data_IF_987373931911
#
_entry.id   IF_987373931911
#
_cell.length_a   1.000
_cell.length_b   1.000
_cell.length_c   1.000
_cell.angle_alpha   90.00
_cell.angle_beta   90.00
_cell.angle_gamma   90.00
#
_symmetry.space_group_name_H-M   'P 1'
#
loop_
_entity.id
_entity.type
_entity.pdbx_description
1 polymer ?
#
# COMPACT_ATOMS: atom_id res chain seq x y z
N UNK A 1 -2.41 -23.60 0.62
CA UNK A 1 -1.48 -22.87 -0.53
C UNK A 1 -2.47 -22.02 -1.78
N UNK A 2 -3.75 -22.64 -2.37
CA UNK A 2 -4.81 -22.00 -2.87
C UNK A 2 -5.46 -20.84 -2.00
N UNK A 3 -5.53 -20.66 -0.95
CA UNK A 3 -6.13 -19.65 -0.04
C UNK A 3 -5.48 -18.62 -0.01
N UNK A 4 -4.59 -17.83 0.31
CA UNK A 4 -4.16 -16.59 0.30
C UNK A 4 -4.10 -15.93 -0.83
N UNK A 5 -4.24 -16.60 -1.96
CA UNK A 5 -4.37 -15.86 -3.07
C UNK A 5 -5.38 -15.52 -3.69
N UNK A 6 -6.88 -16.39 -3.00
CA UNK A 6 -8.16 -16.36 -3.70
C UNK A 6 -8.75 -14.81 -2.23
N UNK A 7 -8.30 -14.67 -1.23
CA UNK A 7 -9.01 -13.58 0.21
C UNK A 7 -8.41 -12.49 -0.67
N UNK A 8 -7.27 -11.89 -1.35
CA UNK A 8 -6.89 -10.38 -2.39
C UNK A 8 -7.66 -10.45 -3.30
N UNK A 9 -8.12 -11.78 -4.19
CA UNK A 9 -8.63 -11.80 -5.55
C UNK A 9 -10.52 -11.85 -5.21
N UNK A 10 -10.79 -11.81 -3.91
CA UNK A 10 -12.38 -11.74 -3.49
C UNK A 10 -12.54 -10.56 -2.98
N UNK A 11 -11.27 -9.76 -2.13
CA UNK A 11 -11.93 -8.75 -1.83
C UNK A 11 -11.66 -7.56 -2.44
N UNK A 12 -10.61 -7.54 -3.94
CA UNK A 12 -10.46 -6.34 -4.63
C UNK A 12 -11.65 -7.05 -6.19
N UNK A 13 -11.89 -6.34 -6.58
CA UNK A 13 -12.88 -6.49 -8.17
C UNK A 13 -12.51 -7.31 -8.89
N UNK A 14 -11.73 -8.31 -8.79
CA UNK A 14 -11.46 -9.36 -9.79
C UNK A 14 -12.12 -10.00 -11.21
N UNK A 15 -13.49 -10.21 -9.75
CA UNK A 15 -14.74 -10.88 -11.09
C UNK A 15 -15.88 -9.70 -11.05
N UNK A 16 -15.27 -8.25 -11.80
CA UNK A 16 -16.56 -8.29 -12.21
C UNK A 16 -17.08 -8.31 -13.86
N UNK A 17 -18.86 -7.94 -13.96
CA UNK A 17 -18.52 -8.03 -14.97
C UNK A 17 -18.17 -7.26 -15.72
N UNK A 18 -18.58 -7.80 -17.53
CA UNK A 18 -17.53 -6.67 -18.49
C UNK A 18 -18.32 -5.07 -18.16
N UNK A 19 -19.75 -5.40 -17.92
CA UNK A 19 -20.24 -4.05 -17.83
C UNK A 19 -19.19 -3.07 -16.87
N UNK A 20 -18.60 -3.57 -15.96
CA UNK A 20 -17.95 -2.70 -14.89
C UNK A 20 -16.35 -3.07 -15.20
N UNK A 21 -15.81 -3.39 -16.03
CA UNK A 21 -14.80 -3.89 -16.27
C UNK A 21 -13.98 -2.72 -17.88
N UNK A 22 -15.15 -3.12 -18.70
CA UNK A 22 -15.01 -2.00 -20.02
C UNK A 22 -14.90 -0.82 -19.39
N UNK A 23 -15.53 -0.04 -18.64
CA UNK A 23 -15.12 1.45 -17.92
C UNK A 23 -13.71 1.59 -17.46
N UNK A 24 -12.78 0.49 -17.42
CA UNK A 24 -11.32 1.01 -17.08
C UNK A 24 -10.24 0.03 -17.40
N UNK A 25 -10.26 0.00 -18.57
CA UNK A 25 -8.60 -0.95 -18.87
C UNK A 25 -7.25 -0.18 -18.38
N UNK A 26 -7.86 1.02 -17.29
CA UNK A 26 -6.57 1.92 -17.13
C UNK A 26 -5.30 1.06 -15.74
N UNK A 27 -6.59 -0.01 -15.02
CA UNK A 27 -6.41 -0.57 -13.90
C UNK A 27 -5.08 -1.60 -14.32
N UNK A 28 -5.17 -2.38 -15.79
CA UNK A 28 -4.14 -3.37 -16.21
C UNK A 28 -2.86 -2.38 -16.24
N UNK A 29 -2.93 -1.33 -16.68
CA UNK A 29 -1.77 -0.68 -17.32
C UNK A 29 -1.12 0.02 -16.08
N UNK A 30 -1.72 0.09 -15.39
CA UNK A 30 -1.42 0.65 -13.93
C UNK A 30 -0.64 -0.45 -13.53
N UNK A 31 -1.19 -1.61 -12.82
CA UNK A 31 -0.27 -2.61 -12.83
C UNK A 31 1.33 -2.96 -13.23
N UNK A 32 0.91 -2.75 -14.57
CA UNK A 32 2.31 -3.42 -15.31
C UNK A 32 3.60 -1.99 -15.18
N UNK A 33 2.72 -0.94 -15.08
CA UNK A 33 3.70 0.23 -15.12
C UNK A 33 4.69 -0.02 -13.80
N UNK A 34 3.84 0.41 -12.32
CA UNK A 34 3.98 0.17 -11.31
C UNK A 34 5.12 -1.12 -10.73
N UNK A 35 4.37 -2.14 -11.69
CA UNK A 35 5.45 -3.50 -11.09
C UNK A 35 6.84 -2.97 -11.67
N UNK A 36 7.25 -2.26 -12.77
CA UNK A 36 8.30 -2.56 -13.78
C UNK A 36 9.04 -1.73 -12.60
N UNK A 37 8.55 -0.70 -11.54
CA UNK A 37 9.37 -0.02 -10.64
C UNK A 37 10.21 -1.11 -9.50
N UNK A 38 10.35 -2.47 -9.70
CA UNK A 38 11.15 -3.47 -8.91
C UNK A 38 12.66 -3.28 -9.88
N UNK A 39 12.68 -2.39 -11.02
CA UNK A 39 13.82 -2.05 -11.45
C UNK A 39 14.26 -0.76 -11.73
N UNK A 40 15.69 -0.29 -12.04
CA UNK A 40 16.03 1.33 -12.03
C UNK A 40 17.29 1.48 -11.65
N UNK A 41 17.93 2.44 -12.24
CA UNK A 41 18.95 2.78 -11.63
C UNK A 41 19.31 3.77 -10.77
N UNK A 42 18.18 5.32 -11.22
CA UNK A 42 17.86 6.23 -9.98
C UNK A 42 17.04 6.28 -9.06
N UNK A 43 15.81 5.31 -9.42
CA UNK A 43 14.44 5.08 -8.57
C UNK A 43 13.88 3.72 -8.81
N UNK A 44 13.67 3.22 -7.76
CA UNK A 44 13.31 1.74 -7.62
C UNK A 44 13.11 1.05 -6.45
N UNK A 45 11.76 0.68 -6.27
CA UNK A 45 10.95 -0.20 -5.36
C UNK A 45 10.46 -1.41 -5.39
N UNK A 46 10.35 -2.11 -4.60
CA UNK A 46 10.07 -3.58 -4.38
C UNK A 46 8.21 -3.74 -3.66
N UNK A 47 8.11 -2.22 -3.65
CA UNK A 47 6.99 -1.61 -2.48
C UNK A 47 5.85 -1.57 -3.37
N UNK A 48 5.42 -2.26 -4.49
CA UNK A 48 4.24 -2.52 -5.49
C UNK A 48 3.87 -3.86 -5.72
N UNK A 49 2.77 -4.67 -5.73
CA UNK A 49 2.35 -5.61 -6.19
C UNK A 49 3.12 -6.02 -7.58
N UNK A 50 3.66 -7.55 -7.43
CA UNK A 50 4.50 -7.88 -8.70
C UNK A 50 3.64 -8.62 -9.96
N UNK A 51 3.28 -7.91 -10.86
CA UNK A 51 2.56 -8.66 -12.18
C UNK A 51 3.73 -9.86 -13.12
N UNK A 52 2.88 -11.09 -12.73
CA UNK A 52 3.72 -12.05 -13.20
C UNK A 52 2.72 -11.84 -14.72
N UNK A 53 1.59 -12.29 -15.15
CA UNK A 53 0.95 -12.19 -16.25
C UNK A 53 -0.30 -11.36 -16.25
N UNK A 54 -0.95 -10.98 -17.74
CA UNK A 54 -1.89 -10.80 -18.18
C UNK A 54 -2.78 -11.79 -19.34
N UNK A 55 -3.81 -12.16 -18.80
CA UNK A 55 -4.73 -12.87 -20.30
C UNK A 55 -5.88 -12.85 -20.18
N UNK A 56 -6.31 -12.36 -21.55
CA UNK A 56 -7.81 -12.26 -21.63
C UNK A 56 -8.05 -13.68 -22.15
N UNK A 57 -8.94 -14.01 -21.23
CA UNK A 57 -9.68 -15.26 -21.34
C UNK A 57 -11.33 -15.45 -21.63
N UNK A 58 -11.82 -16.36 -22.30
CA UNK A 58 -13.04 -16.47 -22.68
C UNK A 58 -13.58 -17.61 -21.95
N UNK A 59 -14.93 -17.45 -21.46
CA UNK A 59 -15.56 -18.98 -20.93
C UNK A 59 -16.75 -18.75 -19.25
N UNK A 60 -17.17 -19.39 -19.09
CA UNK A 60 -17.79 -19.39 -17.61
C UNK A 60 -16.84 -19.81 -16.46
N UNK A 61 -17.27 -19.23 -15.65
CA UNK A 61 -15.96 -19.35 -14.33
C UNK A 61 -15.83 -20.78 -14.00
N UNK A 62 -14.52 -21.74 -13.99
CA UNK A 62 -14.52 -22.98 -13.42
C UNK A 62 -15.43 -23.21 -12.19
N UNK A 63 -15.31 -24.72 -12.50
CA UNK A 63 -16.29 -25.12 -10.99
C UNK A 63 -15.63 -25.00 -9.62
N UNK A 64 -14.14 -24.89 -10.18
CA UNK A 64 -13.23 -25.05 -9.10
C UNK A 64 -12.92 -23.69 -8.15
N UNK A 65 -13.19 -22.53 -9.05
CA UNK A 65 -13.62 -20.88 -8.42
C UNK A 65 -14.35 -20.83 -7.80
N UNK A 66 -15.60 -21.42 -8.49
CA UNK A 66 -17.33 -21.52 -8.08
C UNK A 66 -17.14 -22.22 -6.38
N UNK A 67 -16.57 -23.10 -6.20
CA UNK A 67 -16.30 -24.08 -4.78
C UNK A 67 -15.34 -22.92 -3.83
N UNK A 68 -14.48 -22.43 -4.63
CA UNK A 68 -13.49 -21.76 -3.72
C UNK A 68 -14.93 -20.22 -2.84
N UNK A 69 -15.56 -19.89 -4.37
CA UNK A 69 -16.26 -18.89 -4.10
C UNK A 69 -17.05 -18.65 -2.79
N UNK A 70 -17.81 -20.10 -3.51
CA UNK A 70 -18.81 -20.73 -2.16
C UNK A 70 -18.77 -20.95 -0.61
N UNK A 71 -17.35 -21.54 -0.77
CA UNK A 71 -16.39 -21.86 0.41
C UNK A 71 -15.83 -20.35 1.36
N UNK A 72 -15.44 -19.80 0.77
CA UNK A 72 -15.58 -18.20 0.78
C UNK A 72 -16.83 -17.42 1.80
N UNK A 73 -17.70 -17.15 0.86
CA UNK A 73 -18.73 -16.86 0.94
C UNK A 73 -19.42 -17.58 2.77
N UNK A 74 -19.77 -18.56 2.78
CA UNK A 74 -20.20 -19.79 4.00
C UNK A 74 -19.01 -18.77 4.86
N UNK A 75 -17.79 -18.76 4.99
CA UNK A 75 -16.92 -18.44 6.20
C UNK A 75 -16.72 -17.58 6.40
N UNK A 76 -16.93 -16.19 5.38
CA UNK A 76 -16.93 -15.00 6.04
C UNK A 76 -18.07 -13.77 5.13
N UNK A 77 -19.02 -14.29 4.31
CA UNK A 77 -20.03 -13.76 4.07
C UNK A 77 -19.08 -13.05 2.50
N UNK A 78 -20.22 -12.56 1.96
CA UNK A 78 -19.87 -11.80 0.63
C UNK A 78 -20.96 -11.20 0.40
N UNK A 79 -20.83 -10.20 -0.66
CA UNK A 79 -21.64 -9.31 -0.86
C UNK A 79 -21.43 -9.47 -3.03
N UNK A 80 -21.00 -9.70 -3.29
CA UNK A 80 -21.02 -10.21 -4.71
C UNK A 80 -21.75 -11.28 -4.97
N UNK A 81 -22.56 -10.88 -6.41
CA UNK A 81 -22.87 -12.06 -6.79
C UNK A 81 -22.60 -13.54 -6.91
N UNK A 82 -23.09 -14.25 -6.61
CA UNK A 82 -22.47 -15.90 -7.18
C UNK A 82 -22.03 -15.90 -9.05
N UNK A 83 -20.60 -16.41 -9.00
CA UNK A 83 -19.82 -16.33 -9.84
C UNK A 83 -20.73 -17.14 -11.13
N UNK A 84 -21.86 -17.91 -10.90
CA UNK A 84 -22.59 -18.73 -11.95
C UNK A 84 -23.01 -17.85 -13.00
N UNK A 85 -23.49 -16.39 -12.68
CA UNK A 85 -24.31 -15.27 -13.49
C UNK A 85 -23.94 -15.17 -14.92
N UNK A 86 -22.79 -15.54 -14.80
CA UNK A 86 -21.80 -15.12 -16.07
C UNK A 86 -21.82 -15.86 -17.28
N UNK A 87 -22.75 -15.72 -18.10
CA UNK A 87 -22.27 -16.65 -19.48
C UNK A 87 -20.89 -17.20 -19.91
N UNK A 88 -21.46 -18.48 -20.48
CA UNK A 88 -20.05 -19.24 -21.33
C UNK A 88 -19.32 -18.52 -22.53
N UNK A 89 -19.99 -17.21 -23.22
CA UNK A 89 -19.75 -16.49 -24.20
C UNK A 89 -18.54 -15.26 -23.55
N UNK A 90 -18.91 -14.78 -21.53
CA UNK A 90 -18.27 -14.25 -20.97
C UNK A 90 -16.64 -13.97 -21.70
N UNK A 91 -15.85 -12.75 -21.66
CA UNK A 91 -14.78 -12.53 -21.83
C UNK A 91 -14.19 -12.04 -20.57
N UNK A 92 -13.07 -12.61 -19.90
CA UNK A 92 -12.41 -12.19 -18.58
C UNK A 92 -10.84 -11.05 -18.78
N UNK A 93 -10.48 -10.40 -17.82
CA UNK A 93 -9.17 -10.14 -17.76
C UNK A 93 -8.37 -10.51 -16.75
N UNK A 94 -7.85 -11.80 -16.66
CA UNK A 94 -6.96 -12.52 -15.41
C UNK A 94 -5.62 -12.05 -15.49
N UNK A 95 -5.55 -10.96 -14.24
CA UNK A 95 -3.68 -10.98 -13.63
C UNK A 95 -3.60 -11.79 -13.39
N UNK A 96 -2.55 -12.32 -12.95
CA UNK A 96 -1.90 -13.01 -12.09
C UNK A 96 -0.48 -12.36 -11.35
N UNK A 97 -0.47 -12.31 -10.33
CA UNK A 97 0.76 -11.35 -9.41
C UNK A 97 1.30 -12.37 -8.45
N UNK A 98 2.10 -11.87 -7.46
CA UNK A 98 3.20 -12.10 -6.33
C UNK A 98 2.19 -12.41 -5.23
N UNK A 99 2.05 -13.36 -4.04
CA UNK A 99 1.37 -13.48 -2.98
C UNK A 99 1.95 -12.33 -1.81
N UNK A 100 1.31 -11.45 -1.91
CA UNK A 100 1.35 -10.30 -1.46
C UNK A 100 0.93 -10.12 0.73
N UNK A 101 0.92 -11.67 0.91
CA UNK A 101 0.32 -11.50 2.21
C UNK A 101 -0.97 -11.24 2.32
N UNK A 102 -1.68 -10.43 3.71
CA UNK A 102 -3.17 -9.74 4.44
C UNK A 102 -3.28 -8.47 4.14
N UNK A 103 -4.37 -7.94 4.16
CA UNK A 103 -4.21 -6.24 4.16
C UNK A 103 -4.00 -6.26 5.71
N UNK A 104 -3.00 -4.70 5.41
CA UNK A 104 -3.50 -4.01 7.13
C UNK A 104 -4.29 -4.33 8.12
N UNK A 105 -5.71 -3.76 7.63
CA UNK A 105 -7.51 -3.83 8.05
C UNK A 105 -7.28 -5.15 8.71
N UNK A 106 -6.85 -6.32 7.91
CA UNK A 106 -7.22 -7.83 8.47
C UNK A 106 -5.67 -8.22 9.73
N UNK A 107 -4.38 -7.46 9.53
CA UNK A 107 -3.50 -7.85 9.97
C UNK A 107 -2.33 -6.99 10.72
N UNK A 108 -3.20 -6.14 11.19
CA UNK A 108 -2.53 -4.83 11.67
C UNK A 108 -1.65 -5.21 12.55
N UNK A 109 -0.29 -4.92 12.69
CA UNK A 109 1.33 -6.03 13.32
C UNK A 109 0.82 -5.18 15.10
N UNK A 110 0.83 -5.99 15.86
CA UNK A 110 0.92 -5.52 17.33
C UNK A 110 2.31 -4.68 17.57
N UNK A 111 3.12 -4.76 16.94
CA UNK A 111 4.61 -3.98 17.25
C UNK A 111 4.97 -2.98 16.42
N UNK A 112 4.94 -1.82 17.01
CA UNK A 112 5.31 -0.51 16.30
C UNK A 112 6.39 -0.09 15.50
N UNK A 113 7.23 -0.88 16.17
CA UNK A 113 8.82 -1.10 14.92
C UNK A 113 8.26 -1.66 13.19
N UNK A 114 7.38 -2.46 13.36
CA UNK A 114 6.76 -3.34 11.93
C UNK A 114 5.88 -2.08 11.88
N UNK A 115 4.92 -0.89 12.39
CA UNK A 115 3.91 -0.28 12.07
C UNK A 115 4.72 1.00 11.48
N UNK A 116 5.88 1.07 12.09
CA UNK A 116 6.96 2.39 11.53
C UNK A 116 7.00 1.84 10.41
N UNK A 117 7.99 0.71 10.28
CA UNK A 117 8.66 0.03 8.95
C UNK A 117 7.48 0.12 7.48
N UNK A 118 5.97 -0.58 7.98
CA UNK A 118 4.71 -0.19 7.00
C UNK A 118 5.19 1.09 6.34
N UNK A 119 5.04 1.86 7.51
CA UNK A 119 4.40 3.70 6.74
C UNK A 119 6.11 3.69 6.22
N UNK A 120 6.73 3.70 6.20
CA UNK A 120 8.51 3.76 5.37
C UNK A 120 8.11 3.21 3.94
N UNK A 121 8.17 1.85 4.07
CA UNK A 121 7.51 1.40 2.85
C UNK A 121 7.09 1.79 1.59
N UNK A 122 5.58 1.92 2.51
CA UNK A 122 4.41 2.82 2.32
C UNK A 122 4.86 4.24 1.20
N UNK A 123 5.64 5.18 2.14
CA UNK A 123 6.09 6.26 1.76
C UNK A 123 7.00 6.27 0.63
N UNK A 124 7.93 5.18 0.69
CA UNK A 124 8.97 5.10 -0.42
C UNK A 124 8.93 4.43 -1.26
N UNK A 125 7.90 3.65 -1.65
CA UNK A 125 6.91 2.94 -2.70
C UNK A 125 6.63 4.50 -3.27
N UNK A 126 5.22 5.21 -2.67
CA UNK A 126 4.68 6.66 -3.84
C UNK A 126 5.82 7.38 -4.07
N UNK A 127 6.90 7.42 -3.34
CA UNK A 127 7.79 8.46 -3.79
C UNK A 127 8.56 8.10 -4.24
N UNK A 128 8.74 7.13 -5.13
CA UNK A 128 9.73 6.58 -6.35
C UNK A 128 8.96 6.39 -7.38
N UNK A 129 7.40 5.93 -7.30
CA UNK A 129 6.22 6.44 -8.18
C UNK A 129 5.78 7.48 -8.26
N UNK A 130 5.84 8.66 -7.90
CA UNK A 130 5.89 9.95 -8.26
C UNK A 130 7.01 10.43 -8.99
N UNK A 131 8.34 10.31 -8.64
CA UNK A 131 9.29 10.40 -9.57
C UNK A 131 9.23 9.31 -11.16
N UNK A 132 9.09 8.40 -11.10
CA UNK A 132 8.83 8.04 -12.60
C UNK A 132 7.97 7.68 -13.14
N UNK A 133 6.71 7.86 -12.66
CA UNK A 133 5.58 7.72 -13.22
C UNK A 133 4.35 9.17 -13.21
N UNK A 134 4.85 10.12 -12.41
CA UNK A 134 4.02 10.97 -11.98
C UNK A 134 2.82 10.33 -11.29
N UNK A 135 2.77 9.37 -10.21
CA UNK A 135 1.81 8.75 -9.71
C UNK A 135 1.27 8.99 -8.90
N UNK A 136 -0.25 9.12 -8.78
CA UNK A 136 -1.08 9.22 -7.36
C UNK A 136 -1.50 7.82 -7.46
N UNK A 137 -1.67 7.62 -6.03
CA UNK A 137 -2.67 6.15 -5.93
C UNK A 137 -4.15 6.66 -5.50
N UNK A 138 -4.54 7.32 -5.41
CA UNK A 138 -5.84 8.27 -4.95
C UNK A 138 -6.64 7.35 -4.03
N UNK A 139 -6.67 6.13 -3.70
CA UNK A 139 -6.98 4.93 -3.01
C UNK A 139 -6.54 3.96 -2.27
N UNK A 140 -5.34 4.99 -1.17
CA UNK A 140 -4.84 4.01 -0.53
C UNK A 140 -5.23 3.83 0.90
N UNK A 141 -6.50 3.62 0.93
CA UNK A 141 -6.63 3.10 2.19
C UNK A 141 -6.19 1.58 2.84
N UNK A 142 -6.19 1.57 3.75
CA UNK A 142 -5.75 0.23 5.02
C UNK A 142 -5.95 -1.14 4.32
N UNK A 143 -6.61 -1.31 3.32
CA UNK A 143 -7.21 -2.30 3.12
C UNK A 143 -6.20 -2.50 1.74
N UNK A 144 -5.85 -1.51 1.26
CA UNK A 144 -5.00 -1.47 0.06
C UNK A 144 -3.22 -1.66 0.08
N UNK A 145 -3.53 -1.42 1.23
CA UNK A 145 -1.46 -1.98 1.70
C UNK A 145 -1.37 -3.54 2.43
N UNK A 146 -0.76 -4.45 1.54
CA UNK A 146 -0.95 -5.53 2.15
C UNK A 146 0.82 -5.63 3.21
N UNK A 147 0.28 -6.99 3.83
CA UNK A 147 1.87 -7.08 4.50
C UNK A 147 2.24 -8.77 4.22
N UNK A 148 3.15 -9.05 4.10
CA UNK A 148 3.44 -10.75 4.24
C UNK A 148 3.29 -10.80 5.70
N UNK A 149 3.06 -12.32 5.74
CA UNK A 149 2.93 -13.12 6.61
C UNK A 149 4.41 -13.23 7.49
N UNK A 150 3.74 -12.54 8.76
CA UNK A 150 4.72 -13.03 9.63
C UNK A 150 5.66 -14.03 10.20
N UNK A 151 7.35 -14.30 9.64
CA UNK A 151 8.34 -15.46 10.18
C UNK A 151 7.27 -15.45 10.84
N UNK A 152 6.76 -17.24 10.85
CA UNK A 152 6.24 -18.00 11.96
C UNK A 152 6.24 -17.48 13.47
N UNK A 153 5.30 -16.86 14.06
CA UNK A 153 5.00 -16.30 15.35
C UNK A 153 5.56 -17.79 16.33
N UNK A 154 6.30 -17.69 16.90
CA UNK A 154 6.46 -18.25 18.23
C UNK A 154 5.99 -18.01 19.59
N UNK A 155 5.06 -18.97 20.16
CA UNK A 155 3.73 -18.89 21.05
C UNK A 155 4.33 -17.50 21.76
N UNK A 156 3.44 -16.86 22.06
CA UNK A 156 3.37 -15.71 23.48
C UNK A 156 4.70 -15.42 24.10
N UNK A 157 5.70 -15.31 22.81
CA UNK A 157 7.00 -14.06 23.79
C UNK A 157 6.66 -12.75 23.67
N UNK A 158 7.14 -12.04 24.67
CA UNK A 158 6.89 -10.67 24.90
C UNK A 158 7.86 -9.73 24.24
N UNK A 159 8.58 -10.38 23.76
CA UNK A 159 9.70 -9.89 22.84
C UNK A 159 9.16 -9.63 21.16
N UNK A 160 9.30 -8.27 20.39
CA UNK A 160 9.22 -8.05 19.02
C UNK A 160 10.12 -8.86 18.11
N UNK A 161 9.47 -9.59 17.00
CA UNK A 161 9.94 -10.60 16.03
C UNK A 161 10.87 -9.84 15.32
N UNK A 162 10.73 -8.56 14.95
CA UNK A 162 11.54 -7.94 14.58
C UNK A 162 12.41 -6.90 14.98
N UNK A 163 13.08 -7.23 16.50
CA UNK A 163 13.71 -6.42 17.06
C UNK A 163 15.20 -7.33 17.09
N UNK A 164 14.65 -8.35 16.63
CA UNK A 164 15.95 -9.67 16.53
C UNK A 164 17.15 -9.12 15.42
N UNK A 165 18.58 -9.49 15.63
CA UNK A 165 19.44 -9.50 14.29
C UNK A 165 19.05 -10.24 13.04
N UNK A 166 18.30 -11.47 13.75
CA UNK A 166 17.78 -12.62 12.62
C UNK A 166 16.67 -12.06 11.96
N UNK A 167 15.94 -11.22 11.59
CA UNK A 167 15.02 -10.68 11.33
C UNK A 167 15.40 -10.45 9.70
N UNK A 168 14.66 -10.70 8.64
CA UNK A 168 15.53 -11.07 7.21
C UNK A 168 15.31 -9.41 6.93
N UNK A 169 16.55 -8.74 5.70
CA UNK A 169 16.11 -7.57 5.99
C UNK A 169 15.52 -7.55 4.80
N UNK A 170 15.12 -6.32 4.83
CA UNK A 170 13.55 -5.79 4.05
C UNK A 170 14.42 -5.12 2.80
N UNK A 171 14.14 -5.34 1.14
CA UNK A 171 14.57 -4.62 0.28
C UNK A 171 14.80 -3.46 -0.01
N UNK A 172 15.74 -2.67 -0.29
CA UNK A 172 16.58 -0.96 -0.50
C UNK A 172 15.15 -0.60 -1.69
N UNK A 173 15.06 0.69 -1.23
CA UNK A 173 14.09 1.23 -1.92
C UNK A 173 15.62 2.51 -2.69
N UNK A 174 15.33 2.83 -4.15
CA UNK A 174 16.78 3.78 -4.73
C UNK A 174 15.26 4.74 -4.77
N UNK A 175 15.44 6.23 -4.11
CA UNK A 175 14.91 7.48 -4.54
C UNK A 175 15.86 8.75 -4.89
N UNK A 176 16.12 9.23 -6.29
CA UNK A 176 17.07 10.05 -6.59
C UNK A 176 18.16 9.80 -6.68
N UNK A 177 18.62 8.51 -6.52
CA UNK A 177 20.10 7.93 -6.22
C UNK A 177 20.39 7.97 -5.14
N UNK A 178 19.52 8.26 -4.17
CA UNK A 178 19.70 7.98 -3.03
C UNK A 178 19.10 6.59 -2.25
N UNK A 179 19.70 5.67 -1.61
CA UNK A 179 19.78 4.14 -1.48
C UNK A 179 19.38 4.64 0.29
N UNK A 180 17.49 3.87 0.40
CA UNK A 180 16.73 4.02 1.64
C UNK A 180 16.62 2.21 2.15
N UNK A 181 17.28 2.03 3.27
CA UNK A 181 17.03 0.86 4.15
C UNK A 181 15.83 1.14 5.07
N UNK A 182 14.52 0.44 4.99
CA UNK A 182 13.42 0.74 5.73
C UNK A 182 13.94 -0.14 7.10
N UNK A 183 13.03 0.15 8.53
CA UNK A 183 13.10 -0.42 9.49
C UNK A 183 12.93 -1.63 9.35
N UNK A 184 13.26 -2.54 10.68
CA UNK A 184 12.98 -4.18 10.22
C UNK A 184 11.04 -4.20 10.54
N UNK A 185 10.81 -4.80 9.49
CA UNK A 185 9.16 -5.22 9.66
C UNK A 185 8.77 -6.62 8.57
N UNK A 186 7.09 -6.41 8.10
CA UNK A 186 7.05 -7.59 7.31
C UNK A 186 7.35 -6.54 6.17
N UNK A 187 7.30 -7.31 5.26
CA UNK A 187 7.39 -6.53 3.36
C UNK A 187 5.67 -6.09 2.91
N UNK A 188 5.79 -5.09 2.74
CA UNK A 188 4.70 -4.09 2.25
C UNK A 188 4.41 -4.14 0.56
N UNK A 189 3.49 -4.34 0.65
CA UNK A 189 2.92 -3.83 -0.99
C UNK A 189 1.54 -3.08 -1.16
N UNK A 190 1.68 -2.28 -2.19
CA UNK A 190 0.62 -1.29 -2.45
C UNK A 190 -0.12 -1.77 -3.01
N UNK A 191 -1.32 -1.94 -3.50
CA UNK A 191 -2.13 -2.78 -4.17
C UNK A 191 -3.76 -1.76 -4.59
N UNK A 192 -4.12 -2.48 -5.51
CA UNK A 192 -5.69 -1.89 -5.96
C UNK A 192 -5.08 -0.04 -6.83
N UNK A 193 -4.97 -0.13 -8.13
CA UNK A 193 -4.27 0.79 -8.90
C UNK A 193 -6.03 1.40 -9.62
N UNK A 194 -7.12 1.27 -9.39
CA UNK A 194 -8.62 1.55 -9.77
C UNK A 194 -8.71 3.10 -9.84
N UNK A 195 -8.57 3.99 -8.72
CA UNK A 195 -8.53 5.10 -8.84
C UNK A 195 -7.48 6.12 -9.00
N UNK A 196 -6.08 5.20 -9.35
CA UNK A 196 -5.12 5.79 -9.69
C UNK A 196 -4.84 6.61 -11.20
N UNK A 197 -3.65 7.13 -10.81
CA UNK A 197 -3.30 8.58 -11.96
C UNK A 197 -2.06 8.17 -12.02
N UNK A 198 -1.45 7.90 -13.06
CA UNK A 198 -0.20 8.46 -13.41
C UNK A 198 0.16 8.51 -15.21
N UNK A 199 1.32 8.70 -15.64
CA UNK A 199 1.52 9.31 -16.90
C UNK A 199 2.36 7.93 -17.82
N UNK A 200 1.35 7.99 -18.99
CA UNK A 200 2.04 6.73 -19.73
C UNK A 200 1.82 6.79 -21.22
N UNK A 201 3.10 6.59 -21.50
CA UNK A 201 3.40 7.29 -23.14
C UNK A 201 3.00 8.94 -23.12
N UNK A 202 3.34 9.76 -22.85
CA UNK A 202 3.64 11.07 -22.14
C UNK A 202 1.81 11.72 -22.19
N UNK A 203 0.87 10.84 -22.03
CA UNK A 203 -0.52 11.07 -21.33
C UNK A 203 -0.68 10.71 -20.06
N UNK A 204 -2.02 11.45 -19.49
CA UNK A 204 -2.35 11.27 -18.31
C UNK A 204 -3.40 10.20 -18.63
N UNK A 205 -2.84 9.04 -17.36
CA UNK A 205 -3.83 7.57 -17.58
C UNK A 205 -4.35 7.79 -15.91
N UNK A 206 -5.87 7.67 -16.28
CA UNK A 206 -6.19 7.96 -14.84
C UNK A 206 -7.68 7.48 -15.07
N UNK A 207 -8.77 7.58 -13.76
CA UNK A 207 -10.35 7.72 -13.81
C UNK A 207 -10.72 9.05 -13.36
N UNK A 208 -11.91 9.47 -14.54
CA UNK A 208 -12.73 10.63 -13.98
C UNK A 208 -13.43 10.23 -13.27
N UNK A 209 -13.60 10.77 -11.91
CA UNK A 209 -14.36 10.87 -10.78
C UNK A 209 -15.27 12.01 -10.63
N UNK A 210 -15.70 12.89 -11.20
CA UNK A 210 -15.97 14.25 -11.27
C UNK A 210 -18.16 13.58 -11.41
N UNK A 211 -18.05 12.50 -11.66
CA UNK A 211 -19.60 12.44 -11.78
C UNK A 211 -19.87 10.99 -10.15
N UNK A 212 -18.77 11.06 -9.43
CA UNK A 212 -19.07 9.75 -8.89
C UNK A 212 -19.90 10.70 -7.79
N UNK A 213 -21.01 10.59 -7.12
CA UNK A 213 -21.06 11.80 -5.92
C UNK A 213 -21.29 11.26 -4.89
N UNK A 214 -21.93 9.44 -5.14
CA UNK A 214 -21.54 8.24 -4.02
C UNK A 214 -20.04 8.41 -3.13
N UNK A 215 -19.60 8.30 -4.41
CA UNK A 215 -17.45 8.18 -3.55
C UNK A 215 -17.51 9.37 -2.38
N UNK A 216 -18.09 10.70 -2.66
CA UNK A 216 -17.46 12.05 -1.92
C UNK A 216 -18.72 12.11 -0.59
N UNK A 217 -19.80 11.25 -0.63
CA UNK A 217 -20.77 11.73 0.33
C UNK A 217 -20.72 10.53 1.84
N UNK A 218 -19.65 9.70 1.58
CA UNK A 218 -19.59 8.49 2.31
C UNK A 218 -19.07 8.95 3.64
N UNK A 219 -19.38 8.61 4.63
CA UNK A 219 -19.38 9.14 5.68
C UNK A 219 -18.46 7.80 7.31
N UNK A 220 -17.80 8.27 7.96
CA UNK A 220 -17.84 7.69 9.24
C UNK A 220 -16.42 6.99 9.22
N UNK A 221 -15.57 6.79 8.30
CA UNK A 221 -14.36 6.93 8.50
C UNK A 221 -13.34 7.87 7.71
N UNK A 222 -11.97 8.28 8.26
CA UNK A 222 -11.66 9.25 7.67
C UNK A 222 -11.05 9.08 6.18
N UNK A 223 -11.05 7.52 5.57
CA UNK A 223 -11.04 8.32 4.40
C UNK A 223 -12.03 8.50 3.45
N UNK A 224 -13.17 8.91 3.49
CA UNK A 224 -14.20 9.05 2.82
C UNK A 224 -14.01 11.29 3.16
N UNK A 225 -12.95 11.73 4.24
CA UNK A 225 -12.72 12.61 4.15
C UNK A 225 -11.48 13.11 2.61
N UNK A 226 -10.24 11.54 3.00
CA UNK A 226 -9.35 12.19 1.77
C UNK A 226 -9.86 12.31 0.23
N UNK A 227 -11.20 11.56 -0.06
CA UNK A 227 -11.53 11.71 -1.15
C UNK A 227 -12.12 13.39 -1.30
N UNK A 228 -13.00 13.73 -0.40
CA UNK A 228 -13.24 15.31 -0.65
C UNK A 228 -11.82 16.13 -0.64
N UNK A 229 -10.56 16.11 0.65
CA UNK A 229 -9.55 16.74 0.03
C UNK A 229 -9.10 16.73 -1.06
N UNK A 230 -8.71 15.32 -1.87
CA UNK A 230 -8.47 15.56 -3.06
C UNK A 230 -9.41 16.02 -4.25
N UNK A 231 -10.42 16.25 -4.24
CA UNK A 231 -11.13 16.61 -5.14
C UNK A 231 -11.24 18.13 -5.05
N UNK A 232 -11.12 18.90 -3.86
CA UNK A 232 -10.98 20.30 -3.83
C UNK A 232 -9.21 20.43 -3.92
N UNK A 233 -8.02 19.61 -4.13
CA UNK A 233 -6.71 20.19 -4.50
C UNK A 233 -6.86 19.54 -5.92
N UNK A 234 -7.46 18.94 -6.41
CA UNK A 234 -7.83 18.93 -8.11
C UNK A 234 -8.56 19.64 -8.67
N UNK A 235 -9.29 20.65 -8.01
CA UNK A 235 -10.01 21.53 -9.05
C UNK A 235 -11.39 20.26 -9.18
N UNK A 236 -11.92 19.40 -9.12
CA UNK A 236 -12.38 18.36 -9.43
C UNK A 236 -11.77 18.13 -11.58
N UNK A 237 -10.72 18.25 -11.36
CA UNK A 237 -9.98 17.73 -12.90
C UNK A 237 -9.18 16.50 -12.11
N UNK A 238 -8.91 15.47 -12.46
CA UNK A 238 -8.64 14.26 -12.18
C UNK A 238 -7.77 13.59 -13.00
N UNK A 239 -7.48 14.97 -14.21
CA UNK A 239 -6.73 14.53 -14.94
C UNK A 239 -5.24 14.84 -14.75
N UNK A 240 -4.86 15.92 -13.92
CA UNK A 240 -3.72 16.76 -13.57
C UNK A 240 -3.19 15.64 -12.43
N UNK A 241 -1.41 16.43 -12.55
CA UNK A 241 -0.62 15.80 -11.49
C UNK A 241 -0.43 16.65 -9.94
N UNK A 242 -1.39 16.02 -9.00
CA UNK A 242 -1.20 17.21 -7.78
C UNK A 242 -0.74 15.49 -6.52
N UNK A 243 0.45 15.35 -6.60
CA UNK A 243 1.23 14.50 -5.52
C UNK A 243 0.88 14.39 -4.25
N UNK A 244 0.41 15.73 -3.84
CA UNK A 244 -0.83 16.19 -2.60
C UNK A 244 -1.14 15.17 -2.01
N UNK A 245 -1.50 14.50 -2.74
CA UNK A 245 -3.14 13.62 -2.79
C UNK A 245 -2.71 12.46 -2.53
N UNK A 246 -0.73 12.00 -2.35
CA UNK A 246 -0.23 10.85 -1.94
C UNK A 246 -0.04 11.56 -0.41
N UNK A 247 0.57 12.35 0.17
CA UNK A 247 0.42 12.95 1.17
C UNK A 247 -1.14 12.83 2.10
N UNK A 248 -1.79 13.10 1.47
CA UNK A 248 -3.23 13.24 2.32
C UNK A 248 -3.29 11.35 2.79
N UNK A 249 -3.17 10.44 1.83
CA UNK A 249 -3.46 9.17 2.22
C UNK A 249 -1.75 8.62 3.11
N UNK A 250 -0.75 9.43 2.48
CA UNK A 250 0.38 8.82 4.00
C UNK A 250 0.07 9.58 5.19
N UNK A 251 -1.00 10.79 5.50
CA UNK A 251 -1.70 10.99 6.88
C UNK A 251 -2.70 10.05 7.51
N UNK A 252 -3.45 9.71 6.14
CA UNK A 252 -4.59 8.35 6.78
C UNK A 252 -3.96 7.58 7.38
N UNK A 253 -2.95 6.53 6.47
CA UNK A 253 -2.25 5.40 6.92
C UNK A 253 -1.54 5.96 8.35
N UNK A 254 -1.03 6.66 8.48
CA UNK A 254 -0.21 7.25 9.61
C UNK A 254 -1.10 6.85 11.28
N UNK A 255 -2.28 8.07 10.73
CA UNK A 255 -3.56 7.74 11.65
C UNK A 255 -3.74 5.92 12.03
N UNK A 256 -4.56 5.44 10.85
CA UNK A 256 -4.67 4.39 10.94
C UNK A 256 -3.62 3.22 11.75
N UNK A 257 -1.66 3.71 11.58
CA UNK A 257 -0.90 2.67 12.62
C UNK A 257 -0.75 3.51 13.89
N UNK A 258 -0.98 4.56 14.16
CA UNK A 258 -1.25 5.26 15.15
C UNK A 258 -2.55 4.67 16.39
N UNK A 259 -2.84 3.52 15.75
CA UNK A 259 -4.36 3.49 16.57
C UNK A 259 -3.91 2.20 17.53
N UNK A 260 -4.09 2.20 18.95
CA UNK A 260 -3.97 1.99 20.20
C UNK A 260 -4.41 0.13 20.30
N UNK A 261 -5.49 -0.04 19.00
CA UNK A 261 -6.07 -0.99 19.29
C UNK A 261 -5.70 -2.74 19.49
N UNK A 262 -4.17 -3.13 18.73
CA UNK A 262 -3.79 -4.12 18.70
C UNK A 262 -2.18 -4.30 19.69
N UNK A 263 -2.24 -3.33 20.38
CA UNK A 263 -0.54 -3.71 20.97
C UNK A 263 -1.08 -4.53 22.25
N UNK A 264 -0.15 -5.81 21.65
CA UNK A 264 -0.19 -7.08 22.65
C UNK A 264 1.54 -6.95 23.03
N UNK A 265 2.46 -6.55 22.07
CA UNK A 265 3.66 -6.08 22.57
C UNK A 265 3.91 -5.58 23.80
N UNK A 266 5.20 -5.55 24.84
CA UNK A 266 5.35 -5.31 26.06
C UNK A 266 5.86 -3.62 25.62
N UNK A 267 4.95 -2.26 26.05
CA UNK A 267 5.59 -1.15 25.84
C UNK A 267 7.15 -0.99 26.46
N UNK A 268 7.40 -2.10 27.31
CA UNK A 268 8.47 -1.64 27.82
C UNK A 268 10.51 -1.37 27.08
N UNK A 269 10.05 -2.31 26.50
CA UNK A 269 10.98 -2.01 24.88
C UNK A 269 11.25 -0.26 24.35
N UNK A 270 12.24 0.41 25.01
CA UNK A 270 13.22 1.69 23.86
C UNK A 270 12.44 1.85 22.89
N UNK A 271 12.64 1.19 21.96
CA UNK A 271 12.24 1.10 20.23
C UNK A 271 11.00 0.94 20.05
N UNK A 272 10.13 0.55 20.79
CA UNK A 272 8.69 0.21 20.72
C UNK A 272 8.14 1.78 20.98
N UNK A 273 8.61 2.15 22.29
CA UNK A 273 7.99 3.60 22.32
C UNK A 273 8.60 4.09 21.78
N UNK A 274 9.40 4.56 20.99
CA UNK A 274 10.22 5.68 20.34
C UNK A 274 9.32 5.09 18.67
N UNK A 275 9.34 4.05 17.92
CA UNK A 275 9.04 4.27 16.99
C UNK A 275 7.02 4.78 17.14
N UNK A 276 6.53 4.23 18.12
CA UNK A 276 4.71 4.93 18.51
C UNK A 276 5.11 6.27 18.36
N UNK A 277 6.20 7.11 19.41
CA UNK A 277 5.88 8.36 19.03
C UNK A 277 6.16 9.31 17.74
N UNK A 278 7.06 8.52 17.26
CA UNK A 278 7.43 8.89 15.53
C UNK A 278 6.25 8.47 14.94
N UNK A 279 5.58 7.80 14.75
CA UNK A 279 4.32 7.56 13.78
C UNK A 279 3.48 8.84 14.36
N UNK A 280 3.05 9.16 15.55
CA UNK A 280 2.34 10.55 16.23
C UNK A 280 3.05 11.27 15.86
N UNK A 281 4.11 11.67 15.45
CA UNK A 281 5.02 13.14 15.17
C UNK A 281 4.85 12.88 13.53
N UNK A 282 4.59 11.89 12.95
CA UNK A 282 4.71 11.33 11.22
C UNK A 282 3.30 12.27 11.06
N UNK A 283 2.31 11.70 11.96
CA UNK A 283 0.57 12.05 11.61
C UNK A 283 0.56 13.36 11.63
N UNK A 284 1.26 13.97 12.73
CA UNK A 284 0.66 15.14 13.16
C UNK A 284 1.48 16.12 11.92
N UNK A 285 2.42 15.74 11.96
CA UNK A 285 3.41 16.86 10.57
C UNK A 285 2.52 16.93 9.16
N UNK A 286 2.12 15.04 8.49
CA UNK A 286 1.36 15.19 7.53
C UNK A 286 0.09 15.97 7.25
N UNK A 287 -0.75 16.15 8.21
CA UNK A 287 -2.29 16.51 8.63
C UNK A 287 -2.12 17.97 8.61
N UNK A 288 -0.44 18.62 8.81
CA UNK A 288 -0.35 20.37 8.93
C UNK A 288 -0.62 20.60 7.05
N UNK A 289 -1.16 21.42 6.73
CA UNK A 289 -1.45 21.91 5.00
C UNK A 289 -0.17 22.32 5.07
N UNK A 290 0.28 22.66 3.73
CA UNK A 290 1.53 22.82 3.23
C UNK A 290 3.02 22.55 3.58
N UNK A 291 3.22 21.56 4.34
CA UNK A 291 4.26 21.27 4.91
C UNK A 291 4.79 20.63 3.79
N UNK A 292 4.44 19.27 3.63
CA UNK A 292 4.64 18.63 2.36
C UNK A 292 4.34 18.86 1.12
N UNK A 293 4.32 18.93 0.05
CA UNK A 293 4.03 18.66 -1.27
C UNK A 293 4.08 18.13 -1.85
N UNK A 294 4.14 16.48 -1.63
CA UNK A 294 4.33 15.13 -2.16
C UNK A 294 4.94 13.90 -1.16
N UNK A 295 4.76 12.63 -1.52
CA UNK A 295 5.86 11.68 -0.50
C UNK A 295 7.15 11.77 -0.92
N UNK A 296 7.58 12.40 -2.88
CA UNK A 296 8.92 12.39 -2.44
C UNK A 296 9.53 13.38 -1.81
N UNK A 297 8.82 14.80 -1.58
CA UNK A 297 9.12 16.05 -0.89
C UNK A 297 8.99 15.49 0.81
N UNK A 298 8.14 14.66 1.55
CA UNK A 298 8.15 13.97 2.16
C UNK A 298 9.46 13.30 2.99
N UNK A 299 9.53 12.38 2.16
CA UNK A 299 10.80 11.63 2.10
C UNK A 299 12.24 12.01 2.32
N UNK A 300 12.49 13.13 1.09
CA UNK A 300 13.96 13.81 1.24
C UNK A 300 13.77 15.00 2.34
N UNK A 301 12.85 15.68 2.92
CA UNK A 301 12.76 16.64 3.57
C UNK A 301 13.31 15.90 4.84
N UNK A 302 12.39 15.06 5.68
CA UNK A 302 11.74 14.34 6.62
C UNK A 302 13.18 13.60 7.70
N UNK A 303 13.71 14.01 8.76
CA UNK A 303 14.90 13.66 9.32
C UNK A 303 15.02 12.40 9.48
N UNK A 304 13.91 11.55 9.87
CA UNK A 304 13.76 9.99 9.85
C UNK A 304 14.07 9.39 8.55
N UNK A 305 13.41 9.58 7.47
CA UNK A 305 14.16 9.31 6.13
C UNK A 305 15.61 9.84 5.88
N UNK A 306 16.09 10.94 6.66
CA UNK A 306 17.39 10.88 6.22
C UNK A 306 18.90 10.21 7.09
N UNK A 307 17.91 8.99 8.99
CA UNK A 307 18.86 8.50 9.21
C UNK A 307 18.12 7.17 8.33
N UNK A 308 17.97 6.83 7.72
CA UNK A 308 17.51 5.65 6.91
C UNK A 308 18.46 5.21 5.34
N UNK A 309 19.45 6.62 5.00
CA UNK A 309 20.09 6.47 3.84
C UNK A 309 21.31 5.41 4.13
N UNK A 310 21.76 4.74 2.94
CA UNK A 310 22.50 3.43 3.33
C UNK A 310 23.77 4.68 2.69
N UNK A 311 24.66 4.84 3.32
CA UNK A 311 25.95 6.11 3.33
C UNK A 311 26.74 4.90 3.01
N UNK A 312 26.67 3.91 2.93
CA UNK A 312 27.81 3.21 2.64
C UNK A 312 27.34 1.29 2.70
N UNK A 313 28.27 0.41 2.06
CA UNK A 313 27.75 -0.97 1.97
C UNK A 313 27.67 -1.18 2.95
N UNK A 314 28.15 -1.16 4.22
CA UNK A 314 28.62 -2.04 5.52
C UNK A 314 27.76 -1.27 7.11
N UNK A 315 27.07 -0.17 6.70
CA UNK A 315 25.82 0.54 8.19
C UNK A 315 25.12 -0.47 8.58
N UNK A 316 24.87 -1.13 9.34
CA UNK A 316 23.53 -2.13 10.23
C UNK A 316 22.76 -0.92 10.50
N UNK A 317 21.43 -0.60 9.95
CA UNK A 317 20.62 0.37 11.04
C UNK A 317 20.32 0.41 12.01
N UNK A 318 20.36 -1.04 12.38
CA UNK A 318 19.79 -1.16 14.21
C UNK A 318 20.52 -0.04 15.31
N UNK A 319 21.89 0.07 14.70
CA UNK A 319 22.51 1.05 15.68
C UNK A 319 21.82 2.52 15.44
N UNK A 320 21.67 3.27 14.36
CA UNK A 320 21.13 4.15 13.82
C UNK A 320 19.68 4.81 14.97
N UNK A 321 19.19 3.94 15.13
CA UNK A 321 17.81 4.50 15.98
C UNK A 321 18.27 4.83 17.14
N UNK A 322 19.00 4.46 17.93
CA UNK A 322 19.51 5.10 19.52
C UNK A 322 19.92 6.77 19.42
N UNK A 323 19.83 7.40 18.41
CA UNK A 323 20.37 8.74 18.63
C UNK A 323 19.71 10.03 18.09
N UNK A 324 18.33 9.14 17.91
CA UNK A 324 17.11 10.85 17.09
C UNK A 324 16.01 11.06 18.14
N UNK A 325 15.81 10.48 19.61
CA UNK A 325 15.30 10.68 20.50
C UNK A 325 15.66 12.38 21.32
N UNK A 326 16.36 12.51 21.09
CA UNK A 326 17.04 14.27 21.29
C UNK A 326 17.01 15.25 20.63
N UNK A 327 17.29 15.92 19.78
CA UNK A 327 17.39 17.25 18.41
C UNK A 327 16.09 16.91 17.30
N UNK A 328 15.28 18.36 17.62
CA UNK A 328 14.56 19.04 16.67
C UNK A 328 12.56 18.49 17.14
#
# INVERSE_FOLDING_TARGET
MIYSALLGLLQTNVFAPPSKLYNHPNSFFHTRQVSSLASGTSNNTKNFVQLKCIRVVKGAVPAYLVRAWEEFKKNHGSENDHPRIFPRKQQWIVLESTVCGQPLENAMPACSLARLSVFCQTALGLAVAEQRLAFEHRDLHWGNVLIADSPSSPAATSTCPYSSSSCPRLPVSRLLDVEYQPPPGPLTNIIDFTLSRMNHADAPLFIDLSRDEELFTGVGDHQFDIYREMRKELGDDWSLFRPKTNVFWLHYLAEKLKSTASLHCSPREKQHRESRLLIGRLEGQLRQPNVYASASDFVCKHSFFASLRRTTLLDDPSDKFAEISLES
#
